data_IF_665313414128
#
_entry.id   IF_665313414128
#
_cell.length_a   1.000
_cell.length_b   1.000
_cell.length_c   1.000
_cell.angle_alpha   90.00
_cell.angle_beta   90.00
_cell.angle_gamma   90.00
#
_symmetry.space_group_name_H-M   'P 1'
#
loop_
_entity.id
_entity.type
_entity.pdbx_description
1 polymer ?
#
# COMPACT_ATOMS: atom_id res chain seq x y z
N UNK A 1 7.72 -16.23 28.10
CA UNK A 1 7.14 -15.33 29.19
C UNK A 1 7.85 -14.03 28.98
N UNK A 2 8.65 -13.56 29.41
CA UNK A 2 9.54 -12.54 30.10
C UNK A 2 9.79 -11.95 28.51
N UNK A 3 9.76 -12.50 27.43
CA UNK A 3 9.72 -11.64 25.55
C UNK A 3 8.61 -11.17 25.19
N UNK A 4 7.42 -11.98 25.41
CA UNK A 4 5.78 -11.33 25.05
C UNK A 4 5.55 -10.31 25.79
N UNK A 5 5.72 -10.36 26.68
CA UNK A 5 5.28 -9.42 27.74
C UNK A 5 6.04 -7.63 27.54
N UNK A 6 6.93 -8.31 27.38
CA UNK A 6 8.03 -6.92 26.78
C UNK A 6 6.99 -6.02 25.81
N UNK A 7 6.77 -6.61 25.22
CA UNK A 7 6.38 -6.22 23.35
C UNK A 7 5.41 -5.56 23.94
N UNK A 8 4.21 -5.99 24.75
CA UNK A 8 2.63 -5.47 24.77
C UNK A 8 2.80 -4.25 26.09
N UNK A 9 3.73 -4.36 27.17
CA UNK A 9 3.86 -3.58 27.86
C UNK A 9 3.91 -2.03 27.45
N UNK A 10 5.05 -2.30 26.36
CA UNK A 10 5.18 -0.68 25.89
C UNK A 10 3.81 -0.40 25.41
N UNK A 11 3.03 -1.06 24.35
CA UNK A 11 1.84 -0.92 24.27
C UNK A 11 0.89 -0.03 25.37
N UNK A 12 0.93 -0.98 26.34
CA UNK A 12 -0.09 -0.87 27.09
C UNK A 12 0.22 0.49 28.00
N UNK A 13 1.51 0.64 28.09
CA UNK A 13 2.35 2.21 28.65
C UNK A 13 2.27 3.49 27.65
N UNK A 14 1.61 3.10 26.95
CA UNK A 14 2.20 4.55 25.98
C UNK A 14 0.28 4.94 25.93
N UNK A 15 -0.62 3.90 25.88
CA UNK A 15 -1.92 3.99 25.84
C UNK A 15 -2.44 4.51 27.38
N UNK A 16 -1.80 4.13 28.43
CA UNK A 16 -2.32 5.09 29.67
C UNK A 16 -1.44 6.62 29.83
N UNK A 17 -0.24 6.80 29.22
CA UNK A 17 0.66 8.13 28.87
C UNK A 17 -0.46 8.77 28.04
N UNK A 18 -1.23 8.24 26.97
CA UNK A 18 -2.42 9.38 26.42
C UNK A 18 -3.69 9.22 27.22
N UNK A 19 -3.75 9.04 28.40
CA UNK A 19 -5.12 9.34 29.15
C UNK A 19 -5.89 7.97 29.36
N UNK A 20 -5.65 7.23 28.37
CA UNK A 20 -6.53 5.68 28.89
C UNK A 20 -6.52 5.07 29.87
N UNK A 21 -7.39 4.36 30.34
CA UNK A 21 -7.48 3.48 31.62
C UNK A 21 -7.42 1.81 31.22
N UNK A 22 -6.12 1.11 31.55
CA UNK A 22 -5.32 0.08 30.64
C UNK A 22 -5.48 -1.05 31.68
N UNK A 23 -6.51 -2.06 31.81
CA UNK A 23 -6.25 -3.02 32.54
C UNK A 23 -5.85 -4.34 32.14
N UNK A 24 -4.36 -4.83 32.20
CA UNK A 24 -3.47 -6.24 32.21
C UNK A 24 -4.03 -7.39 32.85
N UNK A 25 -4.40 -8.10 32.42
CA UNK A 25 -4.62 -9.83 32.94
C UNK A 25 -2.44 -9.92 32.53
N UNK A 26 -2.07 -10.18 33.74
CA UNK A 26 -0.37 -10.91 32.89
C UNK A 26 -0.13 -11.61 34.15
N UNK A 27 1.04 -12.74 33.63
CA UNK A 27 1.42 -14.06 35.27
C UNK A 27 2.85 -13.19 35.59
N UNK A 28 2.99 -11.77 35.18
CA UNK A 28 4.45 -11.54 35.59
C UNK A 28 4.24 -10.20 36.14
N UNK A 29 3.52 -9.79 37.12
CA UNK A 29 3.11 -8.17 37.07
C UNK A 29 4.53 -7.43 37.59
N UNK A 30 5.08 -5.96 36.73
CA UNK A 30 6.15 -6.27 37.41
C UNK A 30 5.92 -4.55 37.74
N UNK A 31 4.72 -4.04 38.33
CA UNK A 31 4.63 -2.77 38.85
C UNK A 31 4.77 -1.52 37.79
N UNK A 32 3.87 -0.75 37.49
CA UNK A 32 3.92 0.50 36.94
C UNK A 32 4.57 1.77 37.60
N UNK A 33 4.80 2.55 36.87
CA UNK A 33 4.98 3.42 37.14
C UNK A 33 3.81 4.80 36.80
N UNK A 34 3.50 4.31 35.54
CA UNK A 34 2.46 5.08 34.91
C UNK A 34 0.86 5.11 35.76
N UNK A 35 0.59 6.10 35.55
CA UNK A 35 -0.80 6.21 36.69
C UNK A 35 -1.91 5.58 35.64
N UNK A 36 -2.74 4.93 35.83
CA UNK A 36 -4.38 4.41 35.37
C UNK A 36 -4.16 3.29 34.57
N UNK A 37 -2.61 2.16 34.66
CA UNK A 37 -3.22 0.72 34.35
C UNK A 37 -2.87 0.12 35.65
N UNK A 38 -4.14 -1.08 35.86
CA UNK A 38 -4.09 -1.67 36.67
C UNK A 38 -3.88 -3.55 36.20
N UNK A 39 -3.06 -3.82 36.83
CA UNK A 39 -2.23 -4.94 36.10
C UNK A 39 -3.02 -6.17 37.04
N UNK A 40 -3.51 -7.40 36.46
CA UNK A 40 -4.80 -8.46 37.24
C UNK A 40 -3.64 -9.39 37.21
N UNK A 41 -3.01 -9.53 37.94
CA UNK A 41 -2.11 -11.03 38.77
C UNK A 41 -2.25 -12.52 38.52
N UNK A 42 -1.89 -12.93 37.84
CA UNK A 42 -2.45 -14.65 37.57
C UNK A 42 -0.95 -15.36 37.65
N UNK A 43 0.01 -15.36 37.80
CA UNK A 43 1.07 -15.61 37.68
C UNK A 43 1.25 -16.63 38.67
N UNK A 44 0.34 -16.89 39.71
CA UNK A 44 0.57 -18.12 40.16
C UNK A 44 -0.08 -19.37 39.67
N UNK A 45 -1.29 -19.59 39.05
CA UNK A 45 -2.03 -20.44 38.46
C UNK A 45 -1.17 -20.68 36.65
N UNK A 46 -0.23 -19.32 36.67
CA UNK A 46 0.10 -19.80 35.17
C UNK A 46 1.86 -20.49 35.39
N UNK A 47 2.55 -20.12 36.65
CA UNK A 47 3.72 -20.77 36.93
C UNK A 47 3.65 -22.30 37.15
N UNK A 48 2.44 -23.17 37.66
CA UNK A 48 1.85 -23.90 37.76
C UNK A 48 1.50 -24.75 36.64
N UNK A 49 1.24 -24.69 35.59
CA UNK A 49 0.60 -24.91 34.42
C UNK A 49 2.03 -25.10 33.57
N UNK A 50 3.02 -24.43 33.57
CA UNK A 50 4.72 -24.31 32.97
C UNK A 50 5.07 -25.42 33.49
N UNK A 51 5.13 -25.53 34.69
CA UNK A 51 6.81 -26.69 35.48
C UNK A 51 4.96 -27.95 35.05
N UNK A 52 4.35 -27.86 35.56
CA UNK A 52 3.00 -29.49 35.04
C UNK A 52 3.03 -30.04 33.90
N UNK A 53 3.36 -28.77 32.83
CA UNK A 53 3.19 -29.25 31.42
C UNK A 53 4.48 -30.10 30.91
N UNK A 54 5.79 -29.47 31.74
CA UNK A 54 6.80 -30.61 31.06
C UNK A 54 7.52 -29.47 30.32
N UNK A 55 7.43 -28.17 30.37
CA UNK A 55 8.05 -26.95 29.12
C UNK A 55 9.54 -27.55 29.38
N UNK A 56 10.31 -27.38 30.71
CA UNK A 56 11.39 -27.77 31.43
C UNK A 56 12.16 -29.30 30.47
N UNK A 57 11.17 -30.24 30.02
CA UNK A 57 11.48 -31.64 29.33
C UNK A 57 11.43 -31.19 28.24
N UNK A 58 11.15 -30.44 27.77
CA UNK A 58 10.76 -30.09 26.60
C UNK A 58 12.00 -29.17 26.02
N UNK A 59 12.55 -27.89 26.38
CA UNK A 59 13.88 -27.65 26.27
C UNK A 59 14.82 -28.01 26.79
N UNK A 60 15.03 -29.16 27.38
CA UNK A 60 15.93 -30.18 27.46
C UNK A 60 16.25 -31.29 26.34
N UNK A 61 15.36 -31.52 25.94
CA UNK A 61 15.27 -31.75 24.58
C UNK A 61 15.81 -31.81 23.18
N UNK A 62 16.29 -30.03 23.23
CA UNK A 62 16.35 -29.32 22.25
C UNK A 62 18.14 -29.24 21.97
N UNK A 63 19.16 -30.49 22.71
CA UNK A 63 20.64 -30.22 22.08
C UNK A 63 20.30 -31.35 20.76
N UNK A 64 20.55 -30.36 20.07
CA UNK A 64 21.07 -30.87 18.44
C UNK A 64 20.06 -31.60 17.71
N UNK A 65 18.86 -31.91 17.78
CA UNK A 65 17.96 -32.24 16.62
C UNK A 65 16.78 -31.18 16.21
N UNK A 66 16.45 -31.03 14.62
CA UNK A 66 15.33 -30.60 14.41
C UNK A 66 14.35 -31.28 15.03
N UNK A 67 13.32 -29.90 15.77
CA UNK A 67 11.86 -30.48 16.43
C UNK A 67 11.00 -30.41 14.80
N UNK A 68 10.38 -31.63 15.06
CA UNK A 68 8.98 -31.30 14.44
C UNK A 68 8.21 -29.89 14.77
N UNK A 69 8.11 -29.64 13.87
CA UNK A 69 7.33 -28.22 14.25
C UNK A 69 6.01 -28.44 14.60
N UNK A 70 5.44 -29.52 13.74
CA UNK A 70 4.07 -29.55 13.81
C UNK A 70 3.74 -30.25 15.73
N UNK A 71 5.12 -31.18 16.02
CA UNK A 71 4.84 -31.65 17.31
C UNK A 71 5.14 -30.50 17.95
N UNK A 72 5.82 -28.95 18.24
CA UNK A 72 5.79 -28.69 18.76
C UNK A 72 4.89 -27.46 18.77
N UNK A 73 3.85 -27.25 18.01
CA UNK A 73 2.70 -26.19 17.50
C UNK A 73 1.54 -27.40 18.62
N UNK A 74 1.84 -28.66 18.46
CA UNK A 74 0.51 -29.37 19.02
C UNK A 74 0.69 -29.37 20.97
N UNK A 75 1.98 -29.32 21.00
CA UNK A 75 2.37 -29.43 22.65
C UNK A 75 2.13 -27.45 23.10
N UNK A 76 2.80 -26.74 22.39
CA UNK A 76 2.35 -25.05 22.72
C UNK A 76 0.94 -25.19 22.74
N UNK A 77 0.21 -25.55 21.58
CA UNK A 77 -1.42 -25.10 22.13
C UNK A 77 -2.10 -26.17 22.90
N UNK A 78 -1.58 -27.46 23.55
CA UNK A 78 -1.95 -28.57 24.89
C UNK A 78 -1.68 -27.37 25.98
N UNK A 79 -0.45 -26.76 26.07
CA UNK A 79 -0.20 -26.14 27.45
C UNK A 79 -1.35 -24.50 27.40
N UNK A 80 -0.96 -24.01 26.25
CA UNK A 80 -2.02 -22.86 25.97
C UNK A 80 -3.32 -22.54 26.55
N UNK A 81 -4.22 -24.27 26.19
CA UNK A 81 -5.10 -24.21 26.39
C UNK A 81 -5.28 -24.41 27.88
N UNK A 82 -4.63 -25.04 28.52
CA UNK A 82 -4.84 -25.21 30.09
C UNK A 82 -4.39 -24.22 30.91
N UNK A 83 -3.37 -23.47 30.29
CA UNK A 83 -3.12 -22.05 30.87
C UNK A 83 -4.14 -21.01 30.65
N UNK A 84 -5.20 -21.53 29.36
CA UNK A 84 -6.47 -19.98 29.64
C UNK A 84 -7.51 -20.53 30.21
N UNK A 85 -7.31 -21.85 30.47
CA UNK A 85 -8.54 -22.55 31.71
C UNK A 85 -8.09 -22.07 32.83
N UNK A 86 -6.63 -22.24 33.21
CA UNK A 86 -6.44 -22.10 34.56
C UNK A 86 -6.93 -20.10 34.80
N UNK A 87 -6.27 -19.46 33.90
CA UNK A 87 -6.02 -18.12 34.26
C UNK A 87 -7.21 -17.81 34.38
N UNK A 88 -8.49 -18.19 33.46
CA UNK A 88 -9.94 -18.10 33.39
C UNK A 88 -10.39 -18.39 34.40
N UNK A 89 -10.25 -19.00 35.10
CA UNK A 89 -10.80 -20.37 36.48
C UNK A 89 -10.10 -19.21 37.74
N UNK A 90 -8.83 -18.44 37.28
CA UNK A 90 -8.95 -17.67 38.74
C UNK A 90 -9.74 -16.48 39.04
N UNK A 91 -9.77 -16.57 40.76
CA UNK A 91 -10.79 -15.90 41.17
C UNK A 91 -10.58 -14.57 40.93
N UNK A 92 -9.63 -13.69 40.54
CA UNK A 92 -9.36 -12.40 40.34
C UNK A 92 -10.16 -12.22 38.67
N UNK A 93 -9.75 -12.97 37.97
CA UNK A 93 -10.30 -12.64 36.42
C UNK A 93 -11.73 -12.96 36.45
N UNK A 94 -12.16 -14.35 37.27
CA UNK A 94 -13.82 -14.64 36.78
C UNK A 94 -14.64 -13.05 37.97
N UNK A 95 -14.11 -12.45 38.85
CA UNK A 95 -14.36 -10.79 39.67
C UNK A 95 -14.48 -10.22 38.34
N UNK A 96 -13.77 -10.21 37.81
CA UNK A 96 -14.13 -8.77 36.06
C UNK A 96 -14.80 -9.20 35.16
N UNK A 97 -15.12 -10.62 35.14
CA UNK A 97 -15.91 -11.20 34.10
C UNK A 97 -17.32 -10.95 34.59
N UNK A 98 -17.41 -11.05 35.86
CA UNK A 98 -18.75 -11.25 36.67
C UNK A 98 -19.58 -10.10 36.85
N UNK A 99 -18.84 -8.85 36.70
CA UNK A 99 -18.82 -7.17 36.63
C UNK A 99 -19.59 -7.16 35.44
N UNK A 100 -20.80 -6.49 35.58
CA UNK A 100 -21.82 -6.08 35.21
C UNK A 100 -21.63 -4.79 34.77
N UNK A 101 -21.04 -3.62 35.71
CA UNK A 101 -20.82 -2.41 35.55
C UNK A 101 -19.24 -2.35 34.65
N UNK A 102 -18.39 -3.49 34.67
CA UNK A 102 -17.23 -3.24 34.04
C UNK A 102 -17.07 -3.08 32.31
N UNK A 103 -16.75 -2.07 32.12
CA UNK A 103 -16.75 -2.13 30.57
C UNK A 103 -15.58 -2.07 29.59
N UNK A 104 -15.45 -2.28 28.59
CA UNK A 104 -14.13 -1.97 27.67
C UNK A 104 -13.96 -1.06 26.41
N UNK A 105 -13.65 -0.37 25.51
CA UNK A 105 -13.95 0.22 24.47
C UNK A 105 -13.15 -0.66 23.33
N UNK A 106 -12.00 -0.99 23.90
CA UNK A 106 -11.20 -1.75 23.03
C UNK A 106 -10.35 -3.14 23.68
N UNK A 107 -10.01 -4.28 23.25
CA UNK A 107 -9.58 -5.06 24.30
C UNK A 107 -8.49 -5.74 23.13
N UNK A 108 -6.92 -5.67 23.84
CA UNK A 108 -6.09 -6.20 22.81
C UNK A 108 -5.81 -7.96 23.43
N UNK A 109 -5.47 -8.88 22.82
CA UNK A 109 -5.36 -9.99 22.99
C UNK A 109 -3.71 -10.58 22.07
N UNK A 110 -3.30 -11.77 22.53
CA UNK A 110 -2.13 -12.25 21.98
C UNK A 110 -2.39 -13.06 20.97
N UNK A 111 -1.93 -12.86 19.88
CA UNK A 111 -2.28 -13.94 18.51
C UNK A 111 -2.18 -14.92 18.79
N UNK A 112 -1.29 -15.26 19.60
CA UNK A 112 -0.71 -16.90 19.84
C UNK A 112 -2.25 -17.67 20.73
N UNK A 113 -2.82 -16.75 21.43
CA UNK A 113 -4.12 -17.72 22.05
C UNK A 113 -5.45 -17.24 21.77
N UNK A 114 -5.70 -18.07 20.34
CA UNK A 114 -7.12 -17.32 19.88
C UNK A 114 -8.24 -17.72 20.49
N UNK A 115 -8.23 -18.61 22.15
CA UNK A 115 -9.47 -18.33 22.52
C UNK A 115 -9.79 -17.13 23.69
N UNK A 116 -8.68 -15.90 23.52
CA UNK A 116 -8.92 -14.98 24.21
C UNK A 116 -9.69 -13.88 23.69
N UNK A 117 -9.82 -13.94 22.32
CA UNK A 117 -11.57 -13.52 21.68
C UNK A 117 -12.87 -13.68 22.47
N UNK A 118 -13.18 -14.70 23.16
CA UNK A 118 -14.24 -14.55 24.16
C UNK A 118 -14.34 -13.29 25.42
N UNK A 119 -13.24 -12.96 25.07
CA UNK A 119 -13.30 -11.49 26.28
C UNK A 119 -14.20 -10.67 25.67
N UNK A 120 -14.31 -10.46 24.24
CA UNK A 120 -14.46 -9.78 23.04
C UNK A 120 -16.11 -9.59 23.23
N UNK A 121 -16.43 -11.28 23.06
CA UNK A 121 -18.01 -11.15 23.22
C UNK A 121 -18.51 -10.69 24.73
N UNK A 122 -17.99 -11.03 25.54
CA UNK A 122 -18.46 -10.99 26.79
C UNK A 122 -18.90 -9.86 27.39
N UNK A 123 -17.31 -8.11 26.64
CA UNK A 123 -17.68 -6.97 26.90
C UNK A 123 -18.46 -6.20 25.88
N UNK A 124 -18.50 -7.08 24.24
CA UNK A 124 -18.98 -6.62 23.42
C UNK A 124 -18.04 -5.44 22.87
N UNK A 125 -17.02 -5.55 22.76
CA UNK A 125 -15.96 -4.43 22.22
C UNK A 125 -14.92 -5.07 21.22
N UNK A 126 -14.44 -4.59 20.51
CA UNK A 126 -13.89 -4.73 19.20
C UNK A 126 -12.42 -5.22 20.16
N UNK A 127 -11.48 -6.23 18.90
CA UNK A 127 -10.45 -6.92 18.84
C UNK A 127 -9.33 -6.44 18.42
N UNK A 128 -8.39 -6.25 18.86
CA UNK A 128 -6.69 -6.40 18.22
C UNK A 128 -6.02 -7.43 18.76
N UNK A 129 -5.69 -8.50 17.66
CA UNK A 129 -4.96 -9.61 18.01
C UNK A 129 -3.34 -8.67 17.99
N UNK A 130 -2.32 -9.06 19.06
CA UNK A 130 -0.88 -8.20 18.91
C UNK A 130 0.18 -9.85 19.00
N UNK A 131 0.64 -9.81 17.86
CA UNK A 131 1.55 -11.18 17.87
C UNK A 131 2.96 -10.41 18.90
N UNK A 132 3.50 -11.21 19.36
CA UNK A 132 4.70 -10.55 19.56
C UNK A 132 5.57 -11.95 18.95
N UNK A 133 4.83 -12.89 18.41
CA UNK A 133 5.78 -14.00 17.69
C UNK A 133 6.33 -13.57 16.18
N UNK A 134 7.04 -13.67 15.74
CA UNK A 134 7.90 -13.46 14.37
C UNK A 134 7.17 -12.36 13.93
N UNK A 135 7.83 -10.63 13.71
CA UNK A 135 8.25 -10.16 13.19
C UNK A 135 9.70 -10.58 12.51
N UNK A 136 9.77 -10.66 10.93
CA UNK A 136 10.46 -11.27 10.60
C UNK A 136 12.08 -10.55 10.66
N UNK A 137 13.74 -11.04 10.94
CA UNK A 137 15.10 -10.11 11.07
C UNK A 137 15.45 -9.17 10.66
N UNK A 138 14.03 -8.56 9.47
CA UNK A 138 14.52 -7.15 8.82
C UNK A 138 14.54 -5.84 8.87
N UNK A 139 13.63 -5.93 10.37
CA UNK A 139 13.33 -4.44 10.90
C UNK A 139 14.60 -3.90 11.88
N UNK A 140 15.73 -4.84 11.99
CA UNK A 140 17.26 -4.27 12.88
C UNK A 140 18.19 -3.90 12.00
N UNK A 141 18.00 -4.27 10.90
CA UNK A 141 19.28 -3.91 9.81
C UNK A 141 19.10 -2.35 9.23
N UNK A 142 17.64 -1.93 8.95
CA UNK A 142 17.34 -0.44 8.61
C UNK A 142 17.64 0.96 9.69
N UNK A 143 17.97 0.24 10.83
CA UNK A 143 18.57 1.41 11.63
C UNK A 143 19.83 1.69 11.28
N UNK A 144 21.10 0.88 10.71
CA UNK A 144 22.30 0.89 10.66
C UNK A 144 22.28 1.78 9.34
N UNK A 145 21.70 2.31 8.38
CA UNK A 145 22.07 3.02 7.32
C UNK A 145 22.34 3.98 7.01
N UNK A 146 21.97 4.65 8.38
CA UNK A 146 21.95 6.49 8.33
C UNK A 146 23.39 6.93 8.15
N UNK A 147 23.95 6.39 7.43
CA UNK A 147 25.04 7.00 6.85
C UNK A 147 24.89 7.55 5.16
N UNK A 148 24.88 9.05 5.07
CA UNK A 148 24.44 9.96 4.26
C UNK A 148 25.01 9.05 2.82
N UNK A 149 24.07 8.59 2.11
CA UNK A 149 24.39 7.71 0.50
C UNK A 149 23.75 8.82 -0.06
N UNK A 150 23.74 9.82 -1.30
CA UNK A 150 23.37 9.80 -2.47
C UNK A 150 23.38 9.10 -3.18
N UNK A 151 21.98 8.54 -3.63
CA UNK A 151 21.74 7.37 -4.70
C UNK A 151 21.30 8.14 -5.61
N UNK A 152 21.78 7.67 -6.58
CA UNK A 152 20.93 8.01 -8.41
C UNK A 152 20.10 6.93 -8.69
N UNK A 153 19.13 7.76 -9.00
CA UNK A 153 17.99 6.91 -8.83
C UNK A 153 16.93 7.44 -10.42
N UNK A 154 16.72 6.56 -11.14
CA UNK A 154 16.24 6.94 -12.32
C UNK A 154 14.28 6.29 -12.12
N UNK A 155 13.65 7.47 -12.71
CA UNK A 155 12.03 7.79 -12.64
C UNK A 155 11.48 7.66 -14.15
N UNK A 156 10.59 6.73 -14.45
CA UNK A 156 9.69 6.57 -15.42
C UNK A 156 8.48 6.48 -15.53
N UNK A 157 7.81 7.90 -15.93
CA UNK A 157 6.43 8.31 -15.67
C UNK A 157 6.27 9.19 -17.31
N UNK A 158 5.73 7.26 -18.12
CA UNK A 158 5.05 8.13 -19.78
C UNK A 158 3.67 8.87 -19.59
N UNK A 159 2.85 8.71 -18.25
CA UNK A 159 1.74 8.95 -18.19
C UNK A 159 1.17 10.58 -18.44
N UNK A 160 0.26 10.95 -19.61
CA UNK A 160 0.37 12.36 -20.13
C UNK A 160 -0.70 13.18 -18.79
N UNK A 161 -1.06 12.51 -17.88
CA UNK A 161 -2.09 13.15 -17.22
C UNK A 161 -1.91 13.87 -15.79
N UNK A 162 -1.95 15.10 -15.51
CA UNK A 162 -1.55 16.09 -14.83
C UNK A 162 -2.10 15.30 -13.19
N UNK A 163 -2.89 14.60 -12.93
CA UNK A 163 -3.23 13.85 -11.99
C UNK A 163 -1.86 12.98 -11.53
N UNK A 164 -1.38 12.05 -12.90
CA UNK A 164 -0.26 11.37 -12.08
C UNK A 164 0.76 12.02 -12.07
N UNK A 165 1.38 12.75 -12.71
CA UNK A 165 2.26 13.87 -12.22
C UNK A 165 2.36 14.52 -11.36
N UNK A 166 1.55 15.11 -11.02
CA UNK A 166 1.35 15.81 -9.56
C UNK A 166 1.99 15.25 -8.47
N UNK A 167 1.41 13.78 -8.14
CA UNK A 167 2.02 12.57 -7.14
C UNK A 167 3.23 12.51 -7.21
N UNK A 168 3.37 11.41 -8.49
CA UNK A 168 5.28 11.30 -8.79
C UNK A 168 6.31 12.61 -8.73
N UNK A 169 5.92 13.52 -9.17
CA UNK A 169 6.69 14.58 -8.83
C UNK A 169 7.10 14.84 -7.34
N UNK A 170 6.14 14.90 -6.32
CA UNK A 170 6.53 14.97 -5.63
C UNK A 170 7.21 14.22 -4.68
N UNK A 171 7.18 12.75 -5.14
CA UNK A 171 7.96 11.65 -4.46
C UNK A 171 9.57 12.11 -4.98
N UNK A 172 9.68 12.86 -6.34
CA UNK A 172 11.00 12.89 -7.00
C UNK A 172 11.45 14.08 -6.15
N UNK A 173 10.86 14.86 -6.03
CA UNK A 173 11.31 16.09 -6.39
C UNK A 173 11.75 16.22 -4.03
N UNK A 174 11.07 15.37 -3.03
CA UNK A 174 11.47 14.92 -1.87
C UNK A 174 12.69 13.98 -1.89
N UNK A 175 13.24 12.97 -2.82
CA UNK A 175 13.88 12.55 -3.01
C UNK A 175 15.42 13.38 -3.43
N UNK A 176 15.39 14.39 -4.30
CA UNK A 176 16.41 15.06 -4.46
C UNK A 176 16.45 16.44 -3.26
N UNK A 177 15.45 16.41 -2.59
CA UNK A 177 16.06 17.20 -1.66
C UNK A 177 16.77 16.69 -0.36
N UNK A 178 16.81 15.40 -0.11
CA UNK A 178 16.98 14.44 0.84
C UNK A 178 19.08 13.98 -0.21
N UNK A 179 19.23 14.50 -1.25
CA UNK A 179 20.35 14.40 -1.95
C UNK A 179 20.55 13.91 -2.51
N UNK A 180 19.68 12.97 -2.75
CA UNK A 180 19.60 11.83 -4.29
C UNK A 180 19.82 12.77 -5.36
N UNK A 181 20.36 12.32 -6.62
CA UNK A 181 20.28 12.49 -8.37
C UNK A 181 19.39 12.21 -9.01
N UNK A 182 18.02 12.55 -9.41
CA UNK A 182 17.40 11.95 -10.12
C UNK A 182 17.31 12.07 -11.76
N UNK A 183 17.38 11.13 -12.47
CA UNK A 183 16.60 11.14 -13.88
C UNK A 183 15.25 11.23 -14.16
N UNK A 184 14.66 11.78 -14.96
CA UNK A 184 12.73 11.76 -14.92
C UNK A 184 12.33 11.49 -15.99
N UNK A 185 12.16 10.24 -16.73
CA UNK A 185 11.29 10.34 -18.11
C UNK A 185 10.39 11.00 -18.00
N UNK A 186 9.38 12.08 -18.34
CA UNK A 186 8.09 12.29 -18.06
C UNK A 186 7.46 13.42 -19.38
N UNK A 187 6.31 12.83 -19.60
CA UNK A 187 5.51 14.15 -20.60
C UNK A 187 4.81 15.65 -20.06
N UNK A 188 5.18 15.85 -18.45
CA UNK A 188 4.72 17.10 -18.36
C UNK A 188 6.42 17.60 -17.18
N UNK A 189 7.41 17.80 -17.79
CA UNK A 189 8.45 18.62 -17.02
C UNK A 189 7.76 19.72 -16.45
N UNK A 190 8.86 20.28 -15.11
CA UNK A 190 8.65 21.14 -14.02
C UNK A 190 8.50 22.29 -15.20
N UNK A 191 9.49 22.44 -16.20
CA UNK A 191 9.70 23.88 -17.13
C UNK A 191 10.62 24.65 -16.09
N UNK A 192 10.74 24.61 -14.59
CA UNK A 192 12.16 25.52 -14.26
C UNK A 192 12.80 24.33 -13.92
N UNK A 193 14.47 24.37 -13.82
CA UNK A 193 15.15 23.68 -13.41
C UNK A 193 15.48 23.06 -11.72
N UNK A 194 15.31 21.67 -11.32
CA UNK A 194 15.27 21.61 -10.16
C UNK A 194 15.98 21.13 -9.53
N UNK A 195 17.10 21.26 -8.42
CA UNK A 195 18.49 20.75 -8.09
C UNK A 195 18.32 19.28 -8.01
N UNK A 196 19.36 18.48 -8.10
CA UNK A 196 19.93 17.43 -8.20
C UNK A 196 18.64 16.51 -9.21
N UNK A 197 17.47 17.01 -10.13
CA UNK A 197 16.46 16.27 -11.02
C UNK A 197 17.48 16.70 -12.25
N UNK A 198 17.35 16.10 -13.20
CA UNK A 198 17.36 15.85 -14.73
C UNK A 198 16.43 15.50 -14.77
N UNK A 199 15.34 16.22 -15.93
CA UNK A 199 13.97 16.03 -17.02
C UNK A 199 14.37 15.48 -17.76
N UNK A 200 13.97 14.35 -18.38
CA UNK A 200 13.78 13.80 -19.97
C UNK A 200 12.48 14.30 -20.53
N UNK A 201 12.22 15.54 -21.10
CA UNK A 201 11.02 14.99 -21.53
C UNK A 201 10.38 14.80 -22.96
N UNK A 202 9.37 13.87 -22.75
CA UNK A 202 8.92 13.16 -23.66
C UNK A 202 7.42 13.86 -24.47
N UNK A 203 7.63 15.24 -24.11
CA UNK A 203 5.99 15.87 -24.43
C UNK A 203 5.54 15.49 -25.74
N UNK A 204 6.19 16.37 -26.73
CA UNK A 204 5.70 16.09 -28.10
C UNK A 204 5.69 14.75 -28.60
N UNK A 205 6.52 13.84 -28.29
CA UNK A 205 6.16 12.30 -28.54
C UNK A 205 5.15 11.80 -28.19
N UNK A 206 4.65 12.78 -27.22
CA UNK A 206 3.37 11.59 -26.22
C UNK A 206 2.04 12.65 -26.98
N UNK A 207 2.38 13.84 -27.32
CA UNK A 207 1.31 14.37 -27.70
C UNK A 207 1.22 13.60 -29.44
N UNK A 208 2.37 13.68 -29.82
CA UNK A 208 2.02 13.35 -31.30
C UNK A 208 1.22 11.97 -31.12
N UNK A 209 1.72 11.06 -30.59
CA UNK A 209 0.13 9.98 -30.67
C UNK A 209 -0.80 10.24 -30.46
N UNK A 210 -0.69 10.84 -29.32
CA UNK A 210 -2.30 11.14 -28.30
C UNK A 210 -3.21 12.15 -29.59
N UNK A 211 -2.80 12.65 -30.44
CA UNK A 211 -3.60 13.43 -31.51
C UNK A 211 -3.41 11.82 -33.03
N UNK A 212 -2.60 11.18 -33.19
CA UNK A 212 -2.58 10.41 -33.77
C UNK A 212 -3.69 9.03 -33.96
N UNK A 213 -3.85 9.17 -32.26
CA UNK A 213 -5.05 8.26 -31.90
C UNK A 213 -6.18 8.88 -32.22
N UNK A 214 -6.63 9.99 -32.24
CA UNK A 214 -7.86 11.03 -31.97
C UNK A 214 -8.89 10.99 -30.73
N UNK A 215 -7.39 10.64 -29.68
CA UNK A 215 -7.56 10.53 -28.20
C UNK A 215 -8.35 11.93 -27.75
N UNK A 216 -8.41 13.02 -28.24
CA UNK A 216 -8.58 14.10 -27.65
C UNK A 216 -10.40 14.14 -28.35
N UNK A 217 -10.35 14.02 -29.34
CA UNK A 217 -11.18 13.39 -29.97
C UNK A 217 -12.23 12.44 -29.30
N UNK A 218 -11.79 11.13 -29.31
CA UNK A 218 -12.67 10.11 -28.33
C UNK A 218 -13.29 10.59 -27.26
N UNK A 219 -12.11 11.09 -26.25
CA UNK A 219 -12.45 11.90 -25.16
C UNK A 219 -13.58 13.13 -25.17
N UNK A 220 -13.66 13.77 -25.96
CA UNK A 220 -14.46 14.86 -26.07
C UNK A 220 -15.78 14.25 -26.50
N UNK A 221 -15.98 13.15 -27.39
CA UNK A 221 -17.12 12.98 -28.50
C UNK A 221 -17.77 11.46 -27.79
N UNK A 222 -16.94 11.13 -26.70
CA UNK A 222 -17.80 9.99 -26.18
C UNK A 222 -17.79 10.36 -24.82
N UNK A 223 -18.59 10.01 -24.47
CA UNK A 223 -18.69 9.15 -22.76
C UNK A 223 -18.13 8.17 -22.55
N UNK A 224 -16.41 8.35 -22.99
CA UNK A 224 -15.13 7.28 -22.87
C UNK A 224 -15.35 6.61 -21.27
N UNK A 225 -16.09 7.41 -20.48
CA UNK A 225 -16.10 6.77 -19.05
C UNK A 225 -17.40 5.82 -19.18
N UNK A 226 -18.50 5.43 -20.15
CA UNK A 226 -19.32 4.59 -20.25
C UNK A 226 -19.14 3.19 -20.83
N UNK A 227 -17.82 3.64 -21.25
CA UNK A 227 -17.48 2.18 -21.89
C UNK A 227 -16.96 1.23 -20.36
N UNK A 228 -17.36 0.15 -20.87
CA UNK A 228 -16.92 -0.81 -19.86
C UNK A 228 -15.28 -0.83 -18.81
N UNK A 229 -15.16 -1.08 -17.91
CA UNK A 229 -13.49 -0.54 -17.63
C UNK A 229 -12.70 -1.52 -18.67
N UNK A 230 -13.18 -2.53 -18.80
CA UNK A 230 -12.44 -3.67 -19.05
C UNK A 230 -12.47 -2.98 -20.69
N UNK A 231 -12.73 -2.57 -21.51
CA UNK A 231 -12.31 -1.86 -22.68
C UNK A 231 -11.73 -0.95 -22.63
N UNK A 232 -12.03 0.16 -22.21
CA UNK A 232 -10.73 1.48 -21.38
C UNK A 232 -9.39 0.54 -21.13
N UNK A 233 -9.39 0.05 -20.23
CA UNK A 233 -7.96 -0.48 -20.04
C UNK A 233 -7.55 -1.36 -21.14
N UNK A 234 -8.03 -2.53 -21.99
CA UNK A 234 -7.50 -2.81 -23.61
C UNK A 234 -6.84 -1.48 -24.54
N UNK A 235 -7.62 -0.42 -24.25
CA UNK A 235 -7.43 0.74 -25.38
C UNK A 235 -6.12 1.45 -24.32
N UNK A 236 -6.19 1.61 -23.26
CA UNK A 236 -4.90 2.11 -22.47
C UNK A 236 -3.33 0.75 -22.64
N UNK A 237 -3.72 -0.20 -22.50
CA UNK A 237 -2.56 -1.45 -22.75
C UNK A 237 -2.28 -1.27 -24.02
N UNK A 238 -3.06 -0.85 -25.66
CA UNK A 238 -2.55 -0.95 -26.84
C UNK A 238 -1.57 0.57 -27.16
N UNK A 239 -2.11 1.79 -26.29
CA UNK A 239 -1.81 3.18 -26.62
C UNK A 239 -0.10 2.71 -25.99
N UNK A 240 -0.58 2.47 -24.55
CA UNK A 240 1.48 2.51 -24.06
C UNK A 240 2.48 2.06 -24.50
N UNK A 241 1.84 0.57 -25.21
CA UNK A 241 3.79 0.49 -26.47
C UNK A 241 3.52 1.30 -27.55
N UNK A 242 2.80 2.05 -27.80
CA UNK A 242 2.97 2.71 -28.65
C UNK A 242 3.31 4.42 -28.16
N UNK A 243 2.98 4.86 -27.15
CA UNK A 243 3.62 5.69 -26.37
C UNK A 243 5.20 5.69 -25.64
N UNK A 244 5.40 4.08 -25.65
CA UNK A 244 6.71 3.86 -25.12
C UNK A 244 7.42 4.21 -26.54
N UNK A 245 7.21 3.22 -27.61
CA UNK A 245 7.85 3.37 -28.61
C UNK A 245 8.25 4.44 -29.55
N UNK A 246 7.84 5.48 -28.97
CA UNK A 246 7.80 6.94 -29.10
C UNK A 246 8.40 7.48 -28.36
N UNK A 247 8.80 7.24 -27.12
CA UNK A 247 9.38 7.62 -26.08
C UNK A 247 11.13 7.49 -26.67
N UNK A 248 11.19 5.98 -26.76
CA UNK A 248 12.20 5.06 -26.98
C UNK A 248 12.50 6.02 -28.32
N UNK A 249 12.06 6.80 -29.38
CA UNK A 249 12.79 7.37 -30.40
C UNK A 249 12.96 8.72 -30.05
N UNK A 250 12.65 9.51 -28.68
CA UNK A 250 13.50 10.78 -28.60
C UNK A 250 14.64 10.32 -28.17
N UNK A 251 15.49 12.01 -28.48
CA UNK A 251 17.01 11.81 -28.65
C UNK A 251 17.79 11.42 -27.30
N UNK A 252 17.43 11.84 -26.20
CA UNK A 252 17.93 12.30 -24.98
C UNK A 252 17.30 10.78 -24.40
N UNK A 253 16.36 9.76 -24.45
CA UNK A 253 16.36 8.75 -24.19
C UNK A 253 16.95 7.63 -25.41
N UNK A 254 17.77 7.93 -26.69
CA UNK A 254 18.57 7.11 -27.13
C UNK A 254 20.00 7.19 -26.14
N UNK A 255 20.29 8.67 -26.03
CA UNK A 255 21.62 8.39 -24.78
C UNK A 255 21.24 8.01 -23.94
N UNK A 256 20.15 8.22 -22.87
CA UNK A 256 20.03 6.99 -21.72
C UNK A 256 20.52 5.40 -22.10
N UNK A 257 19.56 5.16 -23.06
CA UNK A 257 19.68 3.56 -23.66
C UNK A 257 20.82 3.03 -23.85
N UNK A 258 21.67 3.83 -24.88
CA UNK A 258 22.90 3.57 -25.48
C UNK A 258 23.98 3.43 -24.29
N UNK A 259 24.08 4.91 -23.67
CA UNK A 259 25.25 5.23 -22.73
C UNK A 259 25.39 3.58 -21.68
N UNK A 260 26.18 2.91 -21.73
CA UNK A 260 26.46 1.72 -21.10
C UNK A 260 27.06 2.17 -19.81
N UNK A 261 27.49 3.40 -19.73
CA UNK A 261 28.35 3.20 -18.11
C UNK A 261 27.26 4.14 -17.22
N UNK A 262 26.21 4.46 -17.35
CA UNK A 262 25.46 4.71 -16.39
C UNK A 262 24.88 3.70 -15.56
N UNK A 263 24.91 4.25 -14.14
CA UNK A 263 24.52 3.22 -13.08
C UNK A 263 23.35 4.16 -12.42
N UNK A 264 21.99 2.95 -11.77
CA UNK A 264 21.49 2.99 -10.96
C UNK A 264 20.84 2.40 -10.05
N UNK A 265 21.08 3.22 -8.39
CA UNK A 265 20.64 2.14 -7.71
C UNK A 265 19.13 1.81 -7.61
N UNK A 266 18.04 2.42 -7.85
CA UNK A 266 16.86 2.12 -8.08
C UNK A 266 16.67 2.72 -9.05
N UNK A 267 15.34 1.75 -9.41
CA UNK A 267 14.66 2.66 -10.79
C UNK A 267 12.72 2.71 -10.27
N UNK A 268 12.51 3.54 -10.51
CA UNK A 268 10.58 3.77 -10.40
C UNK A 268 10.44 3.93 -11.01
N UNK A 269 9.07 2.59 -11.70
CA UNK A 269 8.33 3.24 -13.06
C UNK A 269 6.81 3.40 -12.14
N UNK A 270 6.28 4.06 -13.08
CA UNK A 270 4.40 4.53 -13.19
C UNK A 270 3.82 3.17 -13.15
N UNK A 271 3.11 2.72 -11.85
CA UNK A 271 2.19 1.48 -11.75
C UNK A 271 1.00 1.29 -12.79
N UNK A 272 0.66 2.14 -13.23
CA UNK A 272 -0.41 2.36 -14.52
C UNK A 272 0.11 1.96 -15.83
N UNK A 273 1.24 2.07 -16.13
CA UNK A 273 2.16 1.71 -17.20
C UNK A 273 3.29 1.39 -17.20
N UNK A 274 3.00 -0.60 -16.91
CA UNK A 274 3.75 -1.66 -16.68
C UNK A 274 4.90 -2.10 -18.01
N UNK A 275 5.02 -1.15 -18.66
CA UNK A 275 5.74 -1.11 -19.99
C UNK A 275 7.02 -0.75 -19.95
N UNK A 276 6.88 0.46 -18.53
CA UNK A 276 7.91 0.97 -18.29
C UNK A 276 8.97 0.08 -17.67
N UNK A 277 8.65 -0.96 -17.26
CA UNK A 277 9.67 -1.84 -16.80
C UNK A 277 10.53 -2.24 -17.85
N UNK A 278 10.46 -2.21 -19.53
CA UNK A 278 11.10 -2.30 -20.42
C UNK A 278 13.06 -1.85 -19.94
N UNK A 279 12.98 -0.63 -19.30
CA UNK A 279 14.01 0.26 -19.46
C UNK A 279 14.93 -0.75 -18.21
N UNK A 280 14.12 -1.40 -17.40
CA UNK A 280 15.01 -2.50 -16.47
C UNK A 280 15.74 -3.72 -17.50
N UNK A 281 15.72 -4.00 -18.50
CA UNK A 281 16.54 -4.75 -19.16
C UNK A 281 17.72 -4.00 -19.06
N UNK A 282 18.06 -2.77 -19.63
CA UNK A 282 19.12 -2.79 -19.88
C UNK A 282 20.11 -2.70 -18.53
N UNK A 283 19.38 -2.25 -17.18
CA UNK A 283 19.25 -1.84 -16.12
C UNK A 283 19.96 -2.82 -14.95
N UNK A 284 21.02 -2.77 -14.37
CA UNK A 284 21.05 -3.84 -13.13
C UNK A 284 20.41 -3.32 -11.78
N UNK A 285 18.88 -2.94 -12.06
CA UNK A 285 18.86 -2.32 -10.32
C UNK A 285 17.43 -2.93 -10.02
N UNK A 286 17.19 -2.57 -9.10
CA UNK A 286 15.78 -3.35 -7.90
C UNK A 286 14.65 -2.26 -9.32
N UNK A 287 13.66 -2.86 -9.03
CA UNK A 287 12.52 -1.96 -9.55
C UNK A 287 11.34 -1.87 -8.60
N UNK A 288 10.96 -0.62 -8.41
CA UNK A 288 9.50 0.21 -7.34
C UNK A 288 8.76 0.28 -8.42
N UNK A 289 7.49 -0.07 -8.25
CA UNK A 289 6.35 0.55 -8.98
C UNK A 289 5.48 1.62 -8.38
N UNK A 290 5.82 2.86 -8.76
CA UNK A 290 4.29 3.77 -8.01
C UNK A 290 3.26 4.22 -8.36
N UNK A 291 2.28 3.96 -7.99
CA UNK A 291 0.96 4.27 -8.23
C UNK A 291 0.63 5.57 -7.70
N UNK A 292 -0.03 6.41 -8.81
CA UNK A 292 -0.17 7.90 -8.05
C UNK A 292 -1.78 7.68 -7.55
N UNK A 293 -2.28 6.63 -7.83
CA UNK A 293 -3.61 6.08 -7.00
C UNK A 293 -3.91 4.65 -6.56
N UNK A 294 -4.97 4.52 -6.21
CA UNK A 294 -4.98 2.74 -5.82
C UNK A 294 -4.15 2.16 -6.00
N UNK A 295 -3.94 0.59 -5.80
CA UNK A 295 -3.63 -0.86 -6.66
C UNK A 295 -5.03 -1.36 -7.67
N UNK A 296 -3.90 -1.47 -8.24
CA UNK A 296 -4.82 -2.48 -9.36
C UNK A 296 -4.70 -4.07 -9.08
N UNK A 297 -5.50 -4.72 -10.51
CA UNK A 297 -5.19 -5.82 -10.38
C UNK A 297 -3.70 -6.44 -10.62
N UNK A 298 -3.10 -5.72 -12.07
CA UNK A 298 -2.04 -6.04 -12.22
C UNK A 298 -0.69 -5.69 -11.35
N UNK A 299 -0.79 -4.67 -10.76
CA UNK A 299 0.47 -4.50 -9.80
C UNK A 299 0.27 -5.35 -8.20
N UNK A 300 -0.96 -5.12 -7.64
CA UNK A 300 -1.49 -6.01 -6.93
C UNK A 300 -0.63 -7.59 -6.76
N UNK A 301 -1.44 -7.81 -7.95
CA UNK A 301 -0.44 -9.29 -8.57
C UNK A 301 1.04 -9.54 -8.24
N UNK A 302 1.85 -8.68 -8.79
CA UNK A 302 3.09 -8.66 -8.94
C UNK A 302 3.77 -8.92 -8.19
N UNK A 303 3.44 -7.98 -7.34
CA UNK A 303 4.04 -7.86 -5.38
C UNK A 303 3.37 -9.10 -4.66
N UNK A 304 2.47 -9.83 -5.06
CA UNK A 304 2.11 -10.87 -4.72
C UNK A 304 1.24 -10.68 -3.92
N UNK A 305 0.28 -9.49 -3.94
CA UNK A 305 -0.47 -9.12 -2.43
C UNK A 305 -2.38 -10.21 -2.67
N UNK A 306 -2.65 -10.77 -1.86
CA UNK A 306 -3.88 -11.55 -1.88
C UNK A 306 -5.03 -10.59 -2.43
N UNK A 307 -6.05 -10.93 -3.41
CA UNK A 307 -6.67 -9.83 -3.82
C UNK A 307 -8.08 -10.64 -4.18
N UNK A 308 -9.05 -11.36 -3.25
CA UNK A 308 -9.96 -11.89 -3.01
C UNK A 308 -10.67 -11.19 -3.25
N UNK A 309 -11.59 -11.61 -4.73
CA UNK A 309 -12.53 -10.74 -5.23
C UNK A 309 -13.85 -9.95 -5.17
N UNK A 310 -14.11 -11.00 -4.42
CA UNK A 310 -15.79 -11.18 -3.01
C UNK A 310 -15.62 -10.22 -1.94
N UNK A 311 -14.09 -10.30 -1.62
CA UNK A 311 -14.15 -9.97 -0.05
C UNK A 311 -13.72 -8.25 -0.25
N UNK A 312 -12.47 -7.91 -1.18
CA UNK A 312 -11.37 -6.83 -1.93
C UNK A 312 -12.56 -6.25 -3.11
N UNK A 313 -13.40 -5.15 -3.11
CA UNK A 313 -14.21 -5.15 -4.49
C UNK A 313 -13.16 -4.43 -5.35
N UNK A 314 -12.70 -4.17 -6.39
CA UNK A 314 -11.66 -4.03 -7.85
C UNK A 314 -12.86 -2.66 -7.96
N UNK A 315 -11.94 -1.93 -8.57
CA UNK A 315 -12.13 -0.96 -9.17
C UNK A 315 -13.10 -0.68 -10.41
N UNK A 316 -13.50 -1.59 -11.01
CA UNK A 316 -14.66 -2.04 -11.68
C UNK A 316 -15.72 -2.75 -11.36
N UNK A 317 -16.27 -2.82 -10.20
CA UNK A 317 -17.46 -3.24 -9.43
C UNK A 317 -18.48 -2.28 -9.40
N UNK A 318 -19.72 -2.54 -9.79
CA UNK A 318 -20.73 -1.11 -9.78
C UNK A 318 -21.70 -1.18 -8.18
N UNK A 319 -21.02 -2.79 -7.31
CA UNK A 319 -21.81 -2.58 -6.50
C UNK A 319 -20.85 -3.80 -5.52
N UNK A 320 -20.52 -3.28 -3.78
CA UNK A 320 -19.66 -3.59 -3.37
C UNK A 320 -19.73 -4.38 -1.82
N UNK A 321 -21.08 -4.24 -1.70
CA UNK A 321 -21.42 -4.83 -0.71
C UNK A 321 -22.89 -5.46 -1.35
N UNK A 322 -23.62 -6.28 -0.09
CA UNK A 322 -24.43 -6.41 -0.41
C UNK A 322 -24.83 -7.89 -1.38
N UNK A 323 -23.73 -8.24 -1.91
CA UNK A 323 -23.94 -8.80 -2.96
C UNK A 323 -25.01 -10.14 -2.91
N UNK A 324 -26.01 -10.27 -4.30
CA UNK A 324 -26.46 -11.61 -4.21
C UNK A 324 -25.85 -12.58 -5.12
N UNK A 325 -25.87 -13.39 -5.04
CA UNK A 325 -25.28 -15.12 -5.70
C UNK A 325 -25.51 -14.30 -7.08
N UNK A 326 -25.86 -13.56 -7.91
CA UNK A 326 -25.74 -13.39 -9.75
C UNK A 326 -24.76 -12.13 -9.56
N UNK A 327 -24.90 -11.24 -8.71
CA UNK A 327 -23.62 -10.36 -8.46
C UNK A 327 -21.88 -11.35 -7.85
N UNK A 328 -22.45 -12.09 -7.06
CA UNK A 328 -20.96 -12.33 -6.56
C UNK A 328 -20.71 -13.47 -8.17
N UNK A 329 -21.30 -13.93 -8.72
CA UNK A 329 -20.79 -14.72 -10.16
C UNK A 329 -19.75 -13.68 -10.88
N UNK A 330 -20.98 -12.74 -11.27
CA UNK A 330 -20.70 -11.55 -12.33
C UNK A 330 -19.12 -11.61 -11.52
N UNK A 331 -19.06 -10.97 -10.14
CA UNK A 331 -17.72 -10.32 -9.83
C UNK A 331 -16.52 -11.61 -10.19
N UNK A 332 -16.73 -12.53 -10.01
CA UNK A 332 -15.72 -13.96 -10.23
C UNK A 332 -15.49 -13.88 -11.96
N UNK A 333 -16.31 -13.75 -12.79
CA UNK A 333 -16.68 -14.11 -14.21
C UNK A 333 -15.59 -12.90 -14.28
N UNK A 334 -15.95 -11.48 -13.94
CA UNK A 334 -14.88 -10.11 -14.35
C UNK A 334 -13.67 -10.58 -13.87
N UNK A 335 -13.37 -10.79 -12.57
CA UNK A 335 -11.97 -11.59 -12.14
C UNK A 335 -10.95 -12.54 -12.61
N UNK A 336 -11.83 -13.57 -13.62
CA UNK A 336 -11.29 -14.50 -13.96
C UNK A 336 -10.79 -13.75 -15.40
N UNK A 337 -11.51 -13.48 -16.18
CA UNK A 337 -11.17 -12.39 -17.76
C UNK A 337 -10.27 -11.57 -16.98
N UNK A 338 -10.03 -10.63 -16.18
CA UNK A 338 -8.85 -9.63 -15.93
C UNK A 338 -7.85 -10.42 -15.80
N UNK A 339 -7.75 -11.48 -14.95
CA UNK A 339 -6.70 -12.40 -14.60
C UNK A 339 -6.72 -13.39 -16.40
N UNK A 340 -6.87 -13.85 -16.77
CA UNK A 340 -6.44 -13.95 -18.23
C UNK A 340 -5.93 -12.89 -18.82
N UNK A 341 -6.08 -12.04 -18.87
CA UNK A 341 -5.71 -10.73 -19.90
C UNK A 341 -4.84 -10.28 -19.35
N UNK A 342 -4.13 -10.19 -17.95
CA UNK A 342 -3.53 -10.16 -17.20
C UNK A 342 -1.95 -11.19 -18.06
N UNK A 343 -2.26 -12.53 -18.00
CA UNK A 343 -1.66 -13.24 -18.49
C UNK A 343 -1.01 -13.17 -19.65
N UNK A 344 -2.20 -12.78 -20.68
CA UNK A 344 -2.32 -12.78 -22.35
C UNK A 344 -0.96 -11.37 -22.63
N UNK A 345 -1.39 -10.19 -21.41
CA UNK A 345 -0.62 -8.81 -21.19
C UNK A 345 0.69 -9.54 -20.90
N UNK A 346 1.21 -10.24 -20.23
CA UNK A 346 2.43 -10.22 -20.02
C UNK A 346 3.49 -11.49 -21.11
N UNK A 347 2.31 -12.25 -21.34
CA UNK A 347 2.82 -13.26 -22.63
C UNK A 347 2.90 -12.92 -24.02
N UNK A 348 2.61 -11.30 -24.15
CA UNK A 348 2.68 -11.19 -25.69
C UNK A 348 3.86 -10.66 -26.47
N UNK A 349 4.22 -11.47 -27.47
CA UNK A 349 5.40 -11.82 -28.03
C UNK A 349 5.92 -10.67 -28.65
N UNK A 350 4.46 -9.84 -28.98
CA UNK A 350 5.21 -8.33 -29.94
C UNK A 350 5.48 -7.17 -28.85
N UNK A 351 4.98 -7.44 -27.53
CA UNK A 351 6.34 -6.47 -26.80
C UNK A 351 8.03 -6.79 -26.70
N UNK A 352 7.49 -8.21 -26.39
CA UNK A 352 9.33 -8.93 -26.28
C UNK A 352 9.49 -8.92 -27.18
N UNK A 353 9.42 -8.50 -28.54
CA UNK A 353 9.87 -8.02 -29.91
C UNK A 353 10.22 -6.74 -29.83
N UNK A 354 9.41 -5.83 -29.04
CA UNK A 354 9.81 -4.41 -28.92
C UNK A 354 11.08 -4.20 -27.84
N UNK A 355 10.69 -5.16 -26.49
CA UNK A 355 12.17 -4.80 -25.91
C UNK A 355 13.22 -5.53 -26.58
N UNK A 356 13.70 -6.59 -27.47
CA UNK A 356 14.68 -7.12 -28.30
C UNK A 356 15.28 -6.21 -29.06
N UNK A 357 13.98 -4.95 -29.74
CA UNK A 357 14.46 -4.32 -30.99
C UNK A 357 14.96 -3.17 -30.19
N UNK A 358 15.21 -2.42 -28.98
CA UNK A 358 15.87 -1.47 -28.53
C UNK A 358 16.81 -2.03 -27.20
N UNK A 359 16.87 -2.84 -26.76
CA UNK A 359 17.57 -4.07 -25.88
C UNK A 359 18.87 -4.68 -26.28
N UNK A 360 18.34 -5.09 -27.54
CA UNK A 360 19.08 -6.37 -27.84
C UNK A 360 18.72 -8.11 -27.98
N UNK A 361 18.68 -8.69 -28.55
CA UNK A 361 18.35 -10.00 -28.88
C UNK A 361 17.71 -10.66 -27.34
N UNK A 362 19.18 -10.64 -26.58
CA UNK A 362 19.45 -11.42 -25.47
C UNK A 362 18.44 -10.31 -24.12
N UNK A 363 17.44 -9.42 -24.25
CA UNK A 363 16.98 -8.96 -23.49
C UNK A 363 15.90 -9.74 -23.28
N UNK A 364 15.56 -10.11 -21.34
CA UNK A 364 14.62 -10.32 -20.84
C UNK A 364 13.08 -10.22 -21.74
N UNK A 365 12.15 -11.02 -21.47
CA UNK A 365 10.75 -10.86 -21.46
C UNK A 365 9.82 -10.05 -20.67
N UNK A 366 8.76 -9.41 -20.84
CA UNK A 366 8.29 -8.77 -19.85
C UNK A 366 7.84 -9.55 -18.63
N UNK A 367 7.79 -10.59 -19.12
CA UNK A 367 7.38 -11.47 -18.01
C UNK A 367 8.10 -11.69 -16.71
N UNK A 368 9.68 -11.50 -17.63
CA UNK A 368 10.95 -12.06 -17.02
C UNK A 368 10.94 -10.83 -15.90
N UNK A 369 10.84 -9.67 -16.62
CA UNK A 369 11.58 -7.91 -15.76
C UNK A 369 10.17 -7.64 -14.74
N UNK A 370 9.13 -8.25 -15.29
CA UNK A 370 7.87 -8.55 -13.60
C UNK A 370 8.88 -8.80 -12.63
N UNK A 371 9.67 -9.94 -12.83
CA UNK A 371 9.98 -10.41 -11.55
C UNK A 371 10.63 -9.78 -11.03
N UNK A 372 11.17 -8.52 -11.47
CA UNK A 372 12.33 -7.78 -10.69
C UNK A 372 11.90 -6.25 -10.27
N UNK A 373 10.29 -6.42 -9.69
CA UNK A 373 9.83 -5.63 -8.95
C UNK A 373 9.70 -6.05 -8.01
N UNK A 374 10.44 -5.40 -6.88
CA UNK A 374 10.63 -5.43 -5.38
C UNK A 374 9.59 -5.09 -4.77
N UNK A 375 8.92 -3.72 -4.85
CA UNK A 375 7.64 -3.29 -3.90
C UNK A 375 6.81 -2.17 -5.21
N UNK A 376 5.67 -2.26 -4.12
CA UNK A 376 4.69 -1.19 -4.93
C UNK A 376 4.37 0.04 -3.94
N UNK A 377 4.31 1.23 -4.59
CA UNK A 377 3.97 2.21 -3.52
C UNK A 377 2.81 2.54 -4.28
N UNK A 378 1.62 2.78 -3.32
CA UNK A 378 0.58 3.50 -3.26
C UNK A 378 0.23 4.65 -2.47
N UNK A 379 -0.40 5.68 -3.42
CA UNK A 379 -0.51 7.01 -3.18
C UNK A 379 -2.01 7.25 -2.71
N UNK A 380 -2.31 6.05 -1.86
CA UNK A 380 -3.76 5.85 -1.19
C UNK A 380 -3.97 5.56 0.49
N UNK A 381 -4.37 6.36 1.22
CA UNK A 381 -4.04 6.31 2.64
C UNK A 381 -4.99 4.96 3.05
N UNK A 382 -4.22 3.89 3.75
CA UNK A 382 -4.55 2.41 4.41
C UNK A 382 -5.99 2.49 4.53
N UNK A 383 -6.73 3.59 5.11
CA UNK A 383 -8.25 3.29 5.86
C UNK A 383 -9.38 3.52 4.51
N UNK A 384 -8.03 3.78 3.25
CA UNK A 384 -9.24 3.74 2.06
C UNK A 384 -8.57 2.53 1.21
N UNK A 385 -8.15 1.56 1.69
CA UNK A 385 -7.75 0.36 0.82
C UNK A 385 -8.64 -0.60 1.07
N UNK A 386 -9.20 -0.75 1.79
CA UNK A 386 -10.40 -1.71 2.07
C UNK A 386 -10.00 -2.67 3.25
N UNK A 387 -8.79 -2.02 3.66
CA UNK A 387 -8.16 -3.24 4.67
C UNK A 387 -7.52 -4.65 3.96
N UNK A 388 -7.10 -4.06 2.56
CA UNK A 388 -6.23 -5.12 2.00
C UNK A 388 -5.05 -6.25 2.57
N UNK A 389 -4.73 -7.16 2.41
CA UNK A 389 -3.71 -7.90 2.94
C UNK A 389 -2.74 -7.36 2.22
N UNK A 390 -1.70 -6.45 3.17
CA UNK A 390 -0.06 -5.52 2.09
C UNK A 390 1.02 -6.72 2.94
N UNK A 391 1.71 -7.30 2.04
CA UNK A 391 2.94 -7.98 1.83
C UNK A 391 4.01 -6.94 2.35
N UNK A 392 5.49 -7.27 2.81
CA UNK A 392 5.60 -6.17 3.51
C UNK A 392 6.63 -4.84 1.84
N UNK A 393 5.90 -5.71 0.43
CA UNK A 393 6.53 -5.05 -0.70
C UNK A 393 5.57 -4.17 -0.90
N UNK A 394 4.51 -4.01 -0.23
CA UNK A 394 3.03 -3.27 -0.43
C UNK A 394 3.68 -1.93 0.44
N UNK A 395 3.48 -0.75 0.31
CA UNK A 395 3.86 0.68 0.84
C UNK A 395 2.37 1.49 0.93
N UNK A 396 2.08 1.43 1.78
CA UNK A 396 1.08 2.85 1.69
C UNK A 396 1.73 4.33 1.73
N UNK A 397 1.94 4.86 1.00
CA UNK A 397 2.58 6.57 1.06
C UNK A 397 1.45 7.74 1.44
N UNK A 398 0.14 7.16 0.52
CA UNK A 398 -1.58 8.35 0.60
C UNK A 398 -1.19 9.77 0.59
N UNK A 399 -1.77 10.48 -0.25
CA UNK A 399 -1.94 11.58 -0.31
C UNK A 399 -0.62 12.87 -0.46
N UNK A 400 0.14 12.09 -1.19
CA UNK A 400 1.16 12.49 -1.27
C UNK A 400 1.12 13.97 -2.05
N UNK A 401 0.54 14.44 -2.84
CA UNK A 401 -0.01 15.35 -3.62
C UNK A 401 -0.52 16.66 -2.71
N UNK A 402 -0.66 15.84 -1.43
CA UNK A 402 -1.26 17.32 -0.33
C UNK A 402 -0.08 18.09 0.22
N UNK A 403 0.02 19.11 -0.10
CA UNK A 403 1.07 20.60 0.54
C UNK A 403 -0.03 21.18 1.31
N UNK A 404 1.40 21.79 2.30
CA UNK A 404 1.04 23.08 3.27
C UNK A 404 -0.65 23.76 2.96
N UNK A 405 -1.28 23.74 3.98
CA UNK A 405 -2.44 25.13 3.45
C UNK A 405 -1.88 26.41 3.18
N UNK A 406 -1.72 26.92 2.19
CA UNK A 406 -1.85 28.13 1.92
C UNK A 406 -2.84 29.17 2.21
N UNK A 407 -2.15 30.18 2.57
CA UNK A 407 -3.39 31.45 2.70
C UNK A 407 -4.56 31.79 1.67
N UNK A 408 -5.52 31.42 1.43
CA UNK A 408 -6.21 32.50 0.50
C UNK A 408 -6.31 33.72 -0.05
N UNK A 409 -6.52 33.87 -0.76
CA UNK A 409 -6.56 35.33 -1.64
C UNK A 409 -7.66 35.95 -1.19
N UNK A 410 -7.52 37.72 -0.25
CA UNK A 410 -8.27 37.96 0.63
C UNK A 410 -9.66 38.24 0.26
N UNK A 411 -9.80 38.53 -1.12
CA UNK A 411 -11.10 38.34 -1.68
C UNK A 411 -11.85 37.30 -1.60
N UNK A 412 -11.56 36.22 -1.97
CA UNK A 412 -12.08 34.58 -2.28
C UNK A 412 -12.18 34.40 -0.23
N UNK A 413 -11.34 34.19 0.81
CA UNK A 413 -11.07 34.14 2.04
C UNK A 413 -12.44 35.57 2.40
N UNK A 414 -12.61 36.58 2.45
CA UNK A 414 -13.96 37.39 2.79
C UNK A 414 -15.06 36.83 2.05
N UNK A 415 -14.72 36.27 0.74
CA UNK A 415 -16.23 35.63 0.05
C UNK A 415 -16.79 34.38 0.97
N UNK A 416 -16.21 33.55 1.62
CA UNK A 416 -16.39 32.63 2.01
C UNK A 416 -16.43 32.93 3.73
N UNK A 417 -15.90 33.82 4.44
CA UNK A 417 -16.62 34.13 5.78
C UNK A 417 -17.63 34.67 5.51
N UNK A 418 -18.23 35.21 4.30
CA UNK A 418 -18.99 35.79 4.46
C UNK A 418 -20.74 34.86 4.52
N UNK A 419 -19.99 33.51 4.42
CA UNK A 419 -21.46 33.30 3.55
C UNK A 419 -22.33 32.36 5.52
N UNK A 420 -23.34 32.50 5.62
CA UNK A 420 -24.48 32.74 6.59
C UNK A 420 -24.66 30.85 6.87
N UNK A 421 -24.44 30.29 5.46
CA UNK A 421 -24.96 29.41 5.44
C UNK A 421 -23.53 28.14 5.06
N UNK A 422 -22.78 28.34 4.94
CA UNK A 422 -21.85 27.52 4.43
C UNK A 422 -21.59 27.50 3.39
N UNK A 423 -20.30 26.85 2.74
CA UNK A 423 -20.20 27.15 1.53
C UNK A 423 -19.82 25.57 0.68
N UNK A 424 -20.56 25.09 -0.45
CA UNK A 424 -20.22 24.10 -1.37
C UNK A 424 -18.67 24.32 -1.78
N UNK A 425 -17.96 23.58 -2.10
CA UNK A 425 -17.03 23.70 -3.12
C UNK A 425 -17.00 22.70 -3.47
N UNK A 426 -16.98 22.60 -5.33
CA UNK A 426 -16.90 21.18 -6.38
C UNK A 426 -15.53 22.12 -7.27
N UNK A 427 -15.06 20.56 -7.37
CA UNK A 427 -14.36 20.69 -8.09
C UNK A 427 -14.08 19.45 -9.01
N UNK A 428 -13.78 19.19 -10.35
CA UNK A 428 -14.29 18.32 -11.25
C UNK A 428 -13.28 17.49 -11.71
N UNK A 429 -12.25 18.08 -11.45
CA UNK A 429 -10.83 17.64 -11.87
C UNK A 429 -10.44 18.64 -13.31
N UNK A 430 -9.13 18.17 -13.68
CA UNK A 430 -8.34 18.69 -14.96
C UNK A 430 -8.98 18.18 -16.46
N UNK A 431 -9.80 17.24 -16.38
CA UNK A 431 -10.40 16.50 -17.48
C UNK A 431 -12.00 16.83 -18.02
N UNK A 432 -12.88 17.78 -16.87
CA UNK A 432 -14.21 17.88 -17.29
C UNK A 432 -14.71 19.43 -17.82
N UNK A 433 -15.11 19.36 -19.25
CA UNK A 433 -15.76 20.40 -19.62
C UNK A 433 -16.78 21.00 -18.93
N UNK A 434 -16.30 22.22 -18.43
CA UNK A 434 -17.05 23.60 -17.73
C UNK A 434 -18.38 23.99 -18.25
N UNK A 435 -18.80 24.00 -19.70
CA UNK A 435 -19.65 24.65 -20.87
C UNK A 435 -21.15 24.31 -19.72
N UNK A 436 -21.20 23.07 -19.07
CA UNK A 436 -22.67 22.45 -18.57
C UNK A 436 -22.97 23.63 -16.63
N UNK A 437 -21.90 24.33 -16.63
CA UNK A 437 -22.10 24.67 -15.39
C UNK A 437 -22.35 26.38 -15.10
N UNK A 438 -22.47 27.04 -16.86
CA UNK A 438 -22.68 28.24 -17.76
C UNK A 438 -23.74 28.71 -17.55
N UNK A 439 -24.75 27.39 -17.63
CA UNK A 439 -26.52 27.77 -17.20
C UNK A 439 -26.69 27.70 -16.17
N UNK A 440 -26.41 27.47 -14.98
CA UNK A 440 -26.61 27.12 -13.71
C UNK A 440 -27.10 28.87 -13.25
N UNK A 441 -28.26 28.43 -12.51
CA UNK A 441 -28.92 30.13 -11.86
C UNK A 441 -28.13 30.05 -11.17
N UNK A 442 -26.82 29.90 -10.54
CA UNK A 442 -25.77 30.21 -9.23
C UNK A 442 -24.73 31.13 -9.92
N UNK A 443 -24.57 32.08 -8.87
CA UNK A 443 -23.36 32.82 -8.86
C UNK A 443 -22.13 31.34 -8.43
N UNK A 444 -21.45 31.82 -9.88
CA UNK A 444 -20.10 30.40 -10.02
C UNK A 444 -19.29 31.25 -10.45
N UNK A 445 -18.09 31.70 -9.13
CA UNK A 445 -16.82 31.72 -9.26
C UNK A 445 -16.25 30.90 -9.92
N UNK A 446 -15.84 30.83 -11.28
CA UNK A 446 -14.85 30.06 -12.19
C UNK A 446 -13.58 31.01 -11.92
N UNK A 447 -12.66 29.78 -11.08
CA UNK A 447 -11.41 30.34 -11.76
C UNK A 447 -11.09 29.02 -13.07
N UNK A 448 -10.54 29.51 -14.46
CA UNK A 448 -10.27 28.97 -15.13
C UNK A 448 -8.43 28.48 -14.92
#
# INVERSE_FOLDING_TARGET
>A
MYSHQSVLRVLTEELARHGNEVVVITPLPAGTSVDNITEIDVQDVSSQIWVEGGYDKMLKQTDGISIDAVQTMQFINQVELKLLDAQFNAPVVQKMIKDKEQKFDLIFVEACVPLSIMFAARFDAPVIEVSSFFGSHENLLSIAANLVDSYRILCIYPAVFYSHQSVLRVLTEELAQHGNELVVVTPLPHGTAVDNITEIDVHDASMKIWEEQGLTKAMKQSNTFSLDAEQTMLIINKLELKLLEAHYHAPAMQELIQDQTQKFAVIFVEGCAPLSIMFASRLDAPVIEVSSFFGIHENLLTIGAPIPPLIFPSYNQRKTRNLSFWDKLSVMYTFLRLRLRYIEYYANEERNKVIRKYFGAAAPSVAELRTRIEMLFLNVHPAWADNLPAPPALLYLGALHLKEPQTLPEALQTYLDSSRKGVIYVSLGSTFLFNVFKSLPYDILLKA
#
